data_IF_423088839288
#
_entry.id   IF_423088839288
#
_cell.length_a   1.000
_cell.length_b   1.000
_cell.length_c   1.000
_cell.angle_alpha   90.00
_cell.angle_beta   90.00
_cell.angle_gamma   90.00
#
_symmetry.space_group_name_H-M   'P 1'
#
loop_
_entity.id
_entity.type
_entity.pdbx_description
1 polymer ?
#
# COMPACT_ATOMS: atom_id res chain seq x y z
N UNK A 1 3.04 -11.37 17.06
CA UNK A 1 3.36 -11.99 16.34
C UNK A 1 4.83 -11.00 16.49
N UNK A 2 6.02 -11.70 17.00
CA UNK A 2 6.76 -10.67 17.62
C UNK A 2 7.24 -9.21 16.53
N UNK A 3 7.52 -8.40 16.89
CA UNK A 3 8.06 -7.31 16.17
C UNK A 3 6.70 -6.11 15.42
N UNK A 4 5.29 -7.26 15.14
CA UNK A 4 4.48 -6.90 14.42
C UNK A 4 2.92 -6.14 15.24
N UNK A 5 3.14 -6.48 16.52
CA UNK A 5 2.23 -5.69 17.48
C UNK A 5 0.91 -6.60 17.48
N UNK A 6 0.00 -6.84 17.96
CA UNK A 6 -1.27 -7.37 17.94
C UNK A 6 -2.74 -6.95 17.01
N UNK A 7 -3.40 -7.90 16.56
CA UNK A 7 -4.38 -7.44 15.63
C UNK A 7 -5.65 -8.06 16.58
N UNK A 8 -6.57 -7.44 16.82
CA UNK A 8 -7.73 -7.31 17.54
C UNK A 8 -9.18 -7.22 16.19
N UNK A 9 -10.13 -8.00 16.25
CA UNK A 9 -10.96 -7.85 15.42
C UNK A 9 -12.09 -6.77 16.41
N UNK A 10 -11.64 -5.55 16.83
CA UNK A 10 -12.45 -4.74 17.47
C UNK A 10 -13.71 -3.95 16.54
N UNK A 11 -14.46 -3.16 16.93
CA UNK A 11 -15.40 -2.34 16.15
C UNK A 11 -15.02 -1.56 15.12
N UNK A 12 -13.98 -1.19 15.19
CA UNK A 12 -12.81 0.01 14.37
C UNK A 12 -13.10 -0.41 12.94
N UNK A 13 -13.09 -2.48 12.64
CA UNK A 13 -12.76 -3.27 11.50
C UNK A 13 -13.86 -4.22 11.16
N UNK A 14 -15.56 -3.43 12.18
CA UNK A 14 -16.61 -4.24 11.99
C UNK A 14 -17.71 -3.27 11.15
N UNK A 15 -18.84 -3.83 10.10
CA UNK A 15 -19.27 -2.51 10.05
C UNK A 15 -20.38 -3.28 9.19
N UNK A 16 -21.89 -3.72 9.67
CA UNK A 16 -23.08 -4.22 9.34
C UNK A 16 -23.47 -4.60 8.06
N UNK A 17 -22.99 -3.52 7.30
CA UNK A 17 -22.96 -3.54 5.88
C UNK A 17 -21.84 -3.50 5.14
N UNK A 18 -20.53 -2.83 5.64
CA UNK A 18 -19.75 -2.79 4.76
C UNK A 18 -18.51 -3.72 4.79
N UNK A 19 -18.85 -4.05 5.89
CA UNK A 19 -17.88 -5.44 6.78
C UNK A 19 -18.88 -6.22 7.32
N UNK A 20 -19.02 -7.18 7.19
CA UNK A 20 -20.43 -7.87 8.17
C UNK A 20 -19.52 -9.43 8.37
N UNK A 21 -18.29 -9.68 8.05
CA UNK A 21 -18.00 -10.77 8.23
C UNK A 21 -15.95 -10.39 8.63
N UNK A 22 -15.75 -9.83 9.92
CA UNK A 22 -14.26 -10.07 10.30
C UNK A 22 -13.91 -10.92 10.72
N UNK A 23 -12.33 -11.27 10.23
CA UNK A 23 -11.65 -12.80 10.59
C UNK A 23 -10.48 -12.35 11.17
N UNK A 24 -9.84 -12.57 12.40
CA UNK A 24 -8.62 -12.76 12.58
C UNK A 24 -7.74 -12.72 11.13
N UNK A 25 -6.58 -12.31 11.06
CA UNK A 25 -5.49 -12.36 10.22
C UNK A 25 -4.89 -13.80 10.63
N UNK A 26 -4.37 -14.52 9.56
CA UNK A 26 -3.98 -15.66 9.71
C UNK A 26 -2.14 -15.35 10.01
N UNK A 27 -1.48 -16.12 10.94
CA UNK A 27 -0.29 -16.18 11.00
C UNK A 27 1.21 -15.05 10.10
N UNK A 28 2.05 -14.83 10.47
CA UNK A 28 2.78 -14.12 9.29
C UNK A 28 3.42 -15.49 8.83
N UNK A 29 3.91 -16.47 9.30
CA UNK A 29 4.34 -17.77 8.41
C UNK A 29 3.53 -18.55 7.69
N UNK A 30 2.18 -18.11 7.76
CA UNK A 30 1.55 -18.77 7.44
C UNK A 30 1.32 -17.88 6.05
N UNK A 31 1.30 -16.89 5.87
CA UNK A 31 0.85 -15.87 4.87
C UNK A 31 2.26 -15.62 4.11
N UNK A 32 3.52 -16.08 5.14
CA UNK A 32 4.78 -16.12 4.27
C UNK A 32 4.97 -15.06 3.43
N UNK A 33 4.66 -13.61 3.86
CA UNK A 33 5.76 -12.52 2.95
C UNK A 33 7.03 -13.00 2.63
N UNK A 34 6.83 -12.35 1.70
CA UNK A 34 8.93 -12.29 0.92
C UNK A 34 8.64 -10.80 0.40
N UNK A 35 10.05 -10.22 0.93
CA UNK A 35 10.37 -8.93 0.14
C UNK A 35 11.71 -9.38 -0.85
N UNK A 36 11.02 -8.95 -2.26
CA UNK A 36 12.16 -9.41 -3.11
C UNK A 36 13.06 -8.40 -3.78
N UNK A 37 14.27 -7.87 -3.74
CA UNK A 37 15.21 -6.69 -3.14
C UNK A 37 15.68 -7.23 -5.35
N UNK A 38 15.57 -5.35 -6.00
CA UNK A 38 15.72 -5.90 -7.09
C UNK A 38 16.44 -4.46 -7.51
N UNK A 39 18.00 -4.64 -7.56
CA UNK A 39 18.43 -3.51 -8.81
C UNK A 39 19.46 -3.45 -9.80
N UNK A 40 20.07 -2.23 -10.18
CA UNK A 40 20.63 -2.58 -11.53
C UNK A 40 21.60 -3.40 -11.11
N UNK A 41 21.94 -4.02 -10.04
CA UNK A 41 23.42 -4.96 -9.93
C UNK A 41 23.02 -6.25 -10.09
N UNK A 42 21.43 -6.26 -9.64
CA UNK A 42 20.78 -7.95 -9.42
C UNK A 42 19.44 -7.87 -10.20
N UNK A 43 19.18 -7.33 -11.54
CA UNK A 43 17.85 -7.00 -12.52
C UNK A 43 16.92 -8.64 -12.60
N UNK A 44 17.89 -9.70 -12.62
CA UNK A 44 16.99 -11.30 -13.12
C UNK A 44 16.95 -12.10 -11.32
N UNK A 45 17.91 -11.96 -10.68
CA UNK A 45 17.68 -12.43 -9.81
C UNK A 45 17.19 -11.94 -7.93
N UNK A 46 16.65 -11.53 -7.58
CA UNK A 46 15.91 -10.94 -6.24
C UNK A 46 17.02 -11.64 -5.51
N UNK A 47 17.34 -10.36 -4.62
CA UNK A 47 18.02 -10.39 -3.01
C UNK A 47 16.41 -10.88 -2.16
N UNK A 48 16.45 -11.69 -1.51
CA UNK A 48 15.15 -11.89 -0.14
C UNK A 48 15.75 -11.06 1.03
N UNK A 49 15.31 -10.09 1.55
CA UNK A 49 15.01 -9.00 2.64
C UNK A 49 14.32 -10.03 3.63
N UNK A 50 14.50 -9.35 4.59
CA UNK A 50 13.69 -10.26 5.71
C UNK A 50 12.89 -8.72 6.47
N UNK A 51 11.85 -9.13 6.80
CA UNK A 51 11.16 -7.34 7.41
C UNK A 51 12.21 -7.04 9.06
N UNK A 52 12.52 -8.41 9.60
CA UNK A 52 13.16 -8.37 11.08
C UNK A 52 14.55 -8.08 11.13
N UNK A 53 15.22 -8.68 9.89
CA UNK A 53 16.92 -8.27 9.96
C UNK A 53 16.97 -8.34 8.40
N UNK A 54 16.72 -7.06 7.66
CA UNK A 54 16.50 -7.05 6.46
C UNK A 54 18.14 -7.21 5.48
N UNK A 55 19.15 -6.90 6.25
CA UNK A 55 20.05 -7.14 5.37
C UNK A 55 21.22 -8.76 5.91
N UNK A 56 20.13 -9.23 6.95
CA UNK A 56 20.95 -10.56 7.57
C UNK A 56 22.11 -9.78 8.01
N UNK A 57 23.22 -10.88 8.21
CA UNK A 57 24.83 -10.48 8.81
C UNK A 57 25.43 -10.06 7.78
N UNK A 58 25.08 -10.05 6.31
CA UNK A 58 25.93 -9.85 5.38
C UNK A 58 26.12 -8.00 4.96
N UNK A 59 27.48 -7.95 5.32
CA UNK A 59 27.78 -5.76 4.65
C UNK A 59 27.53 -6.13 3.09
N UNK A 60 27.08 -7.08 2.69
CA UNK A 60 27.35 -7.45 0.94
C UNK A 60 25.57 -7.26 0.30
N UNK A 61 24.69 -6.53 1.04
CA UNK A 61 23.61 -6.70 0.57
C UNK A 61 23.33 -5.42 -0.52
N UNK A 62 22.91 -6.03 -1.62
CA UNK A 62 22.57 -4.99 -2.63
C UNK A 62 21.76 -3.21 -2.57
N UNK A 63 20.81 -3.54 -1.28
CA UNK A 63 20.37 -2.46 -0.99
C UNK A 63 21.27 -1.39 -0.43
N UNK A 64 21.02 -0.50 -0.96
CA UNK A 64 21.31 1.18 -0.94
C UNK A 64 20.56 2.21 0.15
N UNK A 65 20.95 2.38 1.08
CA UNK A 65 19.96 3.43 2.21
C UNK A 65 19.98 5.01 1.44
N UNK A 66 20.74 5.00 0.59
CA UNK A 66 21.13 6.58 -0.22
C UNK A 66 20.27 6.14 -1.73
N UNK A 67 19.87 5.18 -1.88
CA UNK A 67 18.83 5.68 -3.59
C UNK A 67 17.17 5.86 -3.16
N UNK A 68 16.47 6.21 -3.54
CA UNK A 68 14.85 5.92 -3.67
C UNK A 68 14.69 4.46 -3.92
N UNK A 69 13.72 4.19 -2.85
CA UNK A 69 12.78 2.80 -2.70
C UNK A 69 11.64 2.87 -3.68
N UNK A 70 11.05 1.77 -4.33
CA UNK A 70 10.00 1.74 -5.07
C UNK A 70 9.40 0.50 -4.64
N UNK A 71 8.54 0.12 -3.95
CA UNK A 71 7.82 -0.75 -3.66
C UNK A 71 6.43 -1.24 -4.20
N UNK A 72 6.57 -2.16 -4.58
CA UNK A 72 5.62 -2.87 -5.44
C UNK A 72 4.37 -4.03 -4.28
N UNK A 73 3.83 -3.56 -4.28
CA UNK A 73 2.52 -4.79 -3.89
C UNK A 73 1.57 -4.92 -4.31
N UNK A 74 1.59 -6.30 -4.65
CA UNK A 74 0.52 -7.15 -6.02
C UNK A 74 -0.91 -6.95 -4.89
N UNK A 75 -2.28 -7.53 -5.36
CA UNK A 75 -3.66 -7.66 -4.95
C UNK A 75 -4.31 -9.10 -4.35
N UNK A 76 -5.46 -9.27 -4.48
CA UNK A 76 -5.74 -10.50 -4.43
C UNK A 76 -5.76 -11.09 -5.45
N UNK A 77 -5.45 -12.67 -5.34
CA UNK A 77 -4.75 -13.41 -6.42
C UNK A 77 -3.97 -13.00 -7.09
N UNK A 78 -3.08 -12.12 -6.89
CA UNK A 78 -2.11 -12.07 -7.80
C UNK A 78 -0.97 -12.65 -7.63
N UNK A 79 0.33 -12.42 -8.65
CA UNK A 79 1.09 -13.27 -8.53
C UNK A 79 2.60 -12.52 -8.50
N UNK A 80 3.20 -12.06 -7.73
CA UNK A 80 5.22 -11.62 -7.62
C UNK A 80 5.29 -11.43 -8.83
N UNK A 81 5.68 -12.46 -9.51
CA UNK A 81 6.08 -12.80 -10.61
C UNK A 81 5.66 -11.82 -11.98
N UNK A 82 4.35 -11.07 -12.01
CA UNK A 82 4.09 -10.51 -12.80
C UNK A 82 4.37 -8.99 -12.98
N UNK A 83 5.01 -8.49 -11.55
CA UNK A 83 4.84 -7.46 -11.23
C UNK A 83 6.43 -7.22 -11.36
N UNK A 84 7.14 -8.25 -11.50
CA UNK A 84 8.71 -7.84 -11.85
C UNK A 84 9.03 -7.14 -13.32
N UNK A 85 8.13 -7.35 -14.40
CA UNK A 85 8.32 -6.16 -15.60
C UNK A 85 8.23 -4.79 -14.92
N UNK A 86 7.02 -4.82 -14.21
CA UNK A 86 6.86 -3.23 -13.77
C UNK A 86 8.00 -2.80 -12.75
N UNK A 87 8.54 -3.37 -12.08
CA UNK A 87 10.22 -3.40 -11.68
C UNK A 87 11.62 -3.21 -12.34
N UNK A 88 11.09 -3.59 -13.50
CA UNK A 88 12.31 -3.88 -14.44
C UNK A 88 11.86 -2.28 -15.26
N UNK A 89 10.84 -1.75 -15.23
CA UNK A 89 10.72 -0.48 -16.12
C UNK A 89 11.13 0.78 -15.09
N UNK A 90 11.26 0.61 -13.92
CA UNK A 90 11.45 1.66 -12.83
C UNK A 90 13.34 1.38 -13.16
N UNK A 91 14.59 0.26 -13.00
CA UNK A 91 15.45 -0.19 -13.41
C UNK A 91 16.12 0.74 -14.34
N UNK A 92 15.08 0.43 -15.70
CA UNK A 92 15.46 1.46 -16.81
C UNK A 92 15.39 3.22 -17.04
N UNK A 93 15.06 3.75 -15.69
CA UNK A 93 14.73 4.72 -15.80
C UNK A 93 16.25 5.65 -15.14
N UNK A 94 16.26 4.66 -13.76
CA UNK A 94 17.20 5.08 -12.82
C UNK A 94 17.68 4.29 -11.62
N UNK A 95 18.92 4.89 -11.03
CA UNK A 95 19.21 3.66 -9.61
C UNK A 95 18.45 4.22 -8.84
N UNK A 96 17.60 2.44 -8.23
CA UNK A 96 16.54 2.32 -7.20
C UNK A 96 16.58 1.07 -6.81
N UNK A 97 16.59 1.81 -5.10
CA UNK A 97 16.20 0.25 -5.05
C UNK A 97 14.36 -0.56 -5.41
N UNK A 98 14.08 -1.32 -5.89
CA UNK A 98 12.89 -2.16 -5.88
C UNK A 98 12.72 -3.50 -5.61
N UNK A 99 11.65 -3.25 -4.55
CA UNK A 99 10.67 -4.02 -3.89
C UNK A 99 9.67 -4.55 -4.04
N UNK A 100 9.50 -5.72 -4.68
CA UNK A 100 8.51 -6.48 -4.94
C UNK A 100 8.27 -7.56 -3.70
N UNK A 101 6.93 -7.07 -3.13
CA UNK A 101 6.17 -8.01 -1.68
C UNK A 101 5.56 -9.01 -2.28
N UNK A 102 6.02 -10.29 -2.19
CA UNK A 102 5.21 -11.32 -2.45
C UNK A 102 4.33 -12.25 -1.02
N UNK A 103 3.20 -11.80 -1.38
CA UNK A 103 2.35 -12.50 -0.08
C UNK A 103 1.09 -13.70 -0.49
N UNK A 104 1.89 -14.03 -1.61
CA UNK A 104 0.68 -15.15 -2.39
C UNK A 104 0.33 -15.98 -1.74
N UNK A 105 0.51 -16.94 -0.73
CA UNK A 105 0.42 -17.82 -0.13
C UNK A 105 -1.30 -16.94 0.91
N UNK A 106 -0.89 -15.69 1.39
CA UNK A 106 -2.18 -14.84 2.07
C UNK A 106 -3.19 -14.35 1.40
N UNK A 107 -3.04 -14.40 0.00
CA UNK A 107 -3.83 -13.27 -0.94
C UNK A 107 -5.34 -14.04 -1.47
N UNK A 108 -5.06 -15.45 -1.18
CA UNK A 108 -6.08 -16.50 -2.34
C UNK A 108 -7.30 -16.04 -1.28
N UNK A 109 -8.62 -16.92 -1.97
CA UNK A 109 -9.96 -17.44 -1.09
C UNK A 109 -9.76 -18.18 0.07
N UNK A 110 -10.74 -17.84 1.27
CA UNK A 110 -11.35 -16.64 1.01
C UNK A 110 -11.72 -15.61 0.96
N UNK A 111 -11.91 -14.32 0.41
CA UNK A 111 -11.49 -12.90 -0.21
C UNK A 111 -11.44 -12.19 1.45
N UNK A 112 -12.76 -12.63 2.64
CA UNK A 112 -12.54 -12.14 3.65
C UNK A 112 -11.36 -12.35 4.69
N UNK A 113 -10.67 -13.28 4.35
CA UNK A 113 -9.29 -13.49 5.10
C UNK A 113 -8.55 -13.00 4.39
N UNK A 114 -8.43 -13.07 3.32
CA UNK A 114 -7.08 -12.25 2.01
C UNK A 114 -7.24 -10.85 2.22
N UNK A 115 -8.09 -9.95 3.11
CA UNK A 115 -8.69 -8.73 3.54
C UNK A 115 -8.06 -8.58 4.40
N UNK A 116 -8.22 -9.25 5.54
CA UNK A 116 -7.97 -9.52 7.41
C UNK A 116 -6.29 -10.01 6.99
N UNK A 117 -5.24 -10.64 5.93
CA UNK A 117 -3.98 -10.66 5.71
C UNK A 117 -3.00 -9.63 5.56
N UNK A 118 -4.04 -8.27 4.82
CA UNK A 118 -3.57 -7.21 4.58
C UNK A 118 -3.28 -6.69 5.44
N UNK A 119 -3.43 -6.68 7.04
CA UNK A 119 -3.47 -5.89 7.99
C UNK A 119 -1.76 -6.70 8.77
N UNK A 120 -1.64 -7.41 8.46
CA UNK A 120 -0.10 -8.34 8.85
C UNK A 120 0.66 -7.99 7.56
N UNK A 121 0.08 -8.20 6.93
CA UNK A 121 1.16 -7.36 5.38
C UNK A 121 1.70 -6.07 5.07
N UNK A 122 0.84 -5.53 5.44
CA UNK A 122 0.99 -3.82 6.02
C UNK A 122 2.25 -3.25 7.14
N UNK A 123 1.35 -4.77 8.48
CA UNK A 123 2.89 -4.20 9.07
C UNK A 123 4.00 -5.00 9.07
N UNK A 124 4.29 -6.11 8.29
CA UNK A 124 5.61 -6.47 7.74
C UNK A 124 6.07 -6.07 7.05
N UNK A 125 5.69 -5.12 6.13
CA UNK A 125 6.42 -3.86 5.54
C UNK A 125 6.94 -2.49 5.84
N UNK A 126 5.63 -2.41 7.40
CA UNK A 126 6.19 -1.58 7.54
C UNK A 126 7.44 -1.37 8.95
N UNK A 127 7.12 -3.00 9.14
CA UNK A 127 8.42 -3.46 10.05
C UNK A 127 10.14 -3.14 9.33
N UNK A 128 9.90 -3.83 7.91
CA UNK A 128 10.61 -3.62 7.37
C UNK A 128 11.33 -2.21 6.72
N UNK A 129 10.67 -1.58 6.21
CA UNK A 129 10.58 -0.24 6.47
C UNK A 129 11.55 0.48 7.32
N UNK A 130 11.17 -0.32 8.73
CA UNK A 130 11.98 0.65 9.80
C UNK A 130 13.11 -0.31 10.28
N UNK A 131 13.51 -1.09 9.48
CA UNK A 131 14.88 -1.79 9.91
C UNK A 131 15.84 -1.77 8.93
N UNK A 132 15.21 -1.61 7.92
CA UNK A 132 16.19 -0.33 6.87
C UNK A 132 16.66 0.38 7.05
N UNK A 133 15.69 1.40 7.63
CA UNK A 133 16.22 2.85 8.24
C UNK A 133 17.06 2.90 9.30
N UNK A 134 17.02 1.40 10.26
CA UNK A 134 17.93 1.29 11.44
C UNK A 134 19.19 0.98 10.68
N UNK A 135 19.20 0.48 9.89
CA UNK A 135 20.46 -0.74 9.51
C UNK A 135 21.65 0.59 7.96
N UNK A 136 20.58 1.48 7.86
CA UNK A 136 21.25 1.69 6.54
C UNK A 136 20.79 3.70 6.75
N UNK A 137 20.14 4.07 7.41
CA UNK A 137 19.86 5.52 7.28
C UNK A 137 18.79 6.08 6.45
N UNK A 138 18.14 4.65 5.28
CA UNK A 138 17.43 5.24 4.37
C UNK A 138 16.46 5.71 5.12
N UNK A 139 15.64 6.81 4.51
CA UNK A 139 14.90 8.17 4.90
C UNK A 139 13.57 7.45 4.34
N UNK A 140 12.11 7.01 5.86
CA UNK A 140 10.64 7.02 4.86
C UNK A 140 9.86 7.76 3.90
N UNK A 141 10.60 9.08 3.70
CA UNK A 141 9.90 9.86 3.02
C UNK A 141 11.13 9.48 1.57
N UNK A 142 11.81 8.76 0.93
CA UNK A 142 13.10 8.27 0.00
C UNK A 142 11.43 7.08 -0.82
N UNK A 143 10.78 6.33 0.47
CA UNK A 143 10.04 5.26 -0.02
C UNK A 143 8.68 5.81 -0.97
N UNK A 144 8.67 5.00 -2.00
CA UNK A 144 7.16 4.95 -2.52
C UNK A 144 6.24 4.12 -2.79
N UNK A 145 4.98 3.72 -2.21
CA UNK A 145 4.67 2.60 -2.02
C UNK A 145 3.52 2.49 -2.97
N UNK A 146 3.77 1.44 -4.39
CA UNK A 146 2.77 1.20 -5.17
C UNK A 146 1.49 -0.18 -5.00
N UNK A 147 0.18 0.18 -4.72
CA UNK A 147 -0.10 -0.96 -4.41
C UNK A 147 -1.55 -1.27 -5.76
N UNK A 148 -1.52 -2.66 -5.87
CA UNK A 148 -2.78 -2.91 -6.89
C UNK A 148 -3.79 -3.31 -6.11
N UNK A 149 -5.11 -2.89 -6.16
CA UNK A 149 -6.27 -3.65 -5.51
C UNK A 149 -5.55 -3.88 -4.03
N UNK A 150 -6.31 -5.55 -3.16
CA UNK A 150 -5.77 -5.38 -1.65
C UNK A 150 -4.10 -4.79 -1.14
N UNK A 151 -3.02 -4.54 -2.47
CA UNK A 151 -2.29 -4.28 -2.41
C UNK A 151 -1.86 -2.96 -1.71
N UNK A 152 -3.04 -2.00 -2.78
CA UNK A 152 -3.35 -0.73 -1.99
C UNK A 152 -3.37 -0.61 -0.54
N UNK A 153 -4.63 -1.33 -0.40
CA UNK A 153 -4.82 -1.45 1.01
C UNK A 153 -3.70 -1.73 2.41
N UNK A 154 -2.72 -2.41 1.46
CA UNK A 154 -1.85 -3.01 2.14
C UNK A 154 -0.29 -2.14 2.45
N UNK A 155 -0.33 -1.12 1.31
CA UNK A 155 0.41 0.11 1.37
C UNK A 155 -0.44 1.14 2.29
N UNK A 156 -1.54 1.31 2.77
CA UNK A 156 -2.10 2.16 3.61
C UNK A 156 -1.97 1.52 4.74
N UNK A 157 -1.77 0.77 4.89
CA UNK A 157 -1.54 0.03 6.12
C UNK A 157 -0.12 0.23 6.91
N UNK A 158 1.16 0.19 6.26
CA UNK A 158 2.14 0.44 6.04
C UNK A 158 2.16 2.09 6.50
N UNK A 159 1.52 2.61 5.39
CA UNK A 159 1.89 4.19 5.77
C UNK A 159 1.27 4.85 7.12
N UNK A 160 0.17 3.96 7.77
CA UNK A 160 -0.30 4.11 8.71
C UNK A 160 0.84 4.08 9.94
N UNK A 161 1.52 3.17 10.25
CA UNK A 161 2.27 2.77 10.85
C UNK A 161 3.86 3.12 10.89
N UNK A 162 3.96 4.03 10.07
CA UNK A 162 5.30 5.01 9.77
C UNK A 162 5.05 6.26 9.78
N UNK A 163 6.17 6.90 10.50
CA UNK A 163 6.32 8.71 10.10
C UNK A 163 6.69 9.02 8.87
N UNK A 164 5.52 9.43 8.38
CA UNK A 164 5.32 10.06 6.55
C UNK A 164 6.20 9.52 5.81
N UNK A 165 5.72 7.87 5.39
CA UNK A 165 6.26 7.54 3.96
C UNK A 165 6.23 8.62 2.73
N UNK A 166 7.46 8.83 1.54
CA UNK A 166 7.00 9.97 0.87
C UNK A 166 5.97 10.08 0.03
N UNK A 167 5.33 8.62 -0.51
CA UNK A 167 4.67 8.86 -1.74
C UNK A 167 3.74 6.74 -1.43
N UNK A 168 2.24 6.98 -1.64
CA UNK A 168 1.90 5.87 -1.88
C UNK A 168 0.71 6.58 -3.07
N UNK A 169 0.94 5.33 -4.19
CA UNK A 169 0.45 4.88 -5.23
C UNK A 169 -0.62 3.85 -5.33
N UNK A 170 -2.43 4.33 -4.90
CA UNK A 170 -3.16 3.42 -5.26
C UNK A 170 -3.27 2.63 -6.62
N UNK A 171 -3.59 1.60 -7.10
CA UNK A 171 -3.84 1.61 -8.17
C UNK A 171 -4.84 0.63 -8.37
N UNK A 172 -6.07 1.34 -8.92
CA UNK A 172 -7.47 0.50 -8.56
C UNK A 172 -7.76 0.02 -6.96
N UNK A 173 -7.44 0.76 -5.59
CA UNK A 173 -7.59 -0.07 -4.56
C UNK A 173 -8.89 -0.82 -4.40
N UNK A 174 -8.58 -2.00 -3.69
CA UNK A 174 -10.01 -2.75 -3.58
C UNK A 174 -11.23 -2.02 -2.61
N UNK A 175 -12.53 -2.01 -3.44
CA UNK A 175 -13.57 -1.47 -2.64
C UNK A 175 -14.16 -2.28 -1.41
N UNK A 176 -14.74 -3.55 -1.74
CA UNK A 176 -14.89 -4.57 -0.38
C UNK A 176 -14.75 -4.60 0.42
N UNK A 177 -15.05 -4.37 1.94
CA UNK A 177 -14.71 -4.11 2.98
C UNK A 177 -13.65 -3.23 3.62
N UNK A 178 -13.57 -2.47 2.55
CA UNK A 178 -12.74 -0.82 2.79
C UNK A 178 -13.59 0.12 2.26
N UNK A 179 -14.25 0.01 1.67
CA UNK A 179 -15.27 1.47 1.24
C UNK A 179 -16.13 1.48 2.68
N UNK A 180 -16.42 2.86 2.88
CA UNK A 180 -16.91 3.35 3.84
C UNK A 180 -16.70 3.17 5.68
N UNK A 181 -15.14 2.13 5.17
CA UNK A 181 -14.76 2.22 6.91
C UNK A 181 -13.76 3.53 7.03
N UNK A 182 -13.30 3.08 8.73
CA UNK A 182 -12.81 4.15 8.54
C UNK A 182 -11.32 4.58 8.78
N UNK A 183 -11.11 5.70 8.79
CA UNK A 183 -8.88 5.96 7.47
C UNK A 183 -8.10 4.73 8.32
N UNK A 184 -8.31 4.42 9.72
CA UNK A 184 -7.65 3.21 10.29
C UNK A 184 -7.85 1.87 9.30
N UNK A 185 -8.45 1.85 8.63
CA UNK A 185 -9.41 0.37 7.81
C UNK A 185 -8.36 0.65 6.48
N UNK A 186 -8.28 1.95 6.16
CA UNK A 186 -8.24 1.60 4.38
C UNK A 186 -7.16 2.52 4.13
N UNK A 187 -6.65 2.57 2.54
CA UNK A 187 -6.07 3.84 1.96
C UNK A 187 -6.47 5.15 2.24
N UNK A 188 -5.83 6.27 2.35
CA UNK A 188 -6.25 7.19 2.90
C UNK A 188 -5.42 8.77 2.74
N UNK A 189 -5.43 9.72 2.42
CA UNK A 189 -4.27 10.45 2.37
C UNK A 189 -3.30 10.95 3.49
N UNK A 190 -4.01 10.70 5.09
CA UNK A 190 -2.60 10.63 6.11
C UNK A 190 -1.63 9.44 6.26
N UNK A 191 -2.16 8.19 5.07
CA UNK A 191 -0.84 7.49 5.27
C UNK A 191 0.56 7.69 4.66
N UNK A 192 0.96 8.90 3.61
CA UNK A 192 2.09 9.00 2.98
C UNK A 192 1.66 10.87 3.25
N UNK A 193 3.25 11.34 3.02
CA UNK A 193 3.19 12.94 2.34
C UNK A 193 2.65 13.02 1.55
N UNK A 194 2.37 12.25 0.29
CA UNK A 194 1.12 12.20 -1.19
C UNK A 194 1.25 10.97 -1.79
N UNK A 195 -0.23 10.94 -1.57
CA UNK A 195 -1.61 9.88 -1.80
C UNK A 195 -2.05 10.35 -2.83
N UNK A 196 -1.52 9.32 -4.13
CA UNK A 196 -2.32 9.54 -5.10
C UNK A 196 -3.04 7.90 -5.72
N UNK A 197 -4.34 8.05 -6.32
CA UNK A 197 -4.91 7.07 -6.77
C UNK A 197 -5.47 7.04 -8.13
N UNK A 198 -5.11 5.76 -8.73
CA UNK A 198 -6.07 5.71 -9.93
C UNK A 198 -6.92 4.72 -10.21
N UNK A 199 -8.35 4.83 -10.64
CA UNK A 199 -9.23 3.97 -10.75
C UNK A 199 -9.64 3.25 -12.01
N UNK A 200 -9.78 1.61 -12.28
CA UNK A 200 -10.07 1.62 -13.17
C UNK A 200 -11.24 0.67 -13.63
N UNK A 201 -11.47 0.41 -12.48
CA UNK A 201 -12.82 -0.66 -12.20
C UNK A 201 -13.74 -0.33 -10.78
N UNK A 202 -14.29 1.10 -11.30
CA UNK A 202 -14.95 1.52 -10.01
C UNK A 202 -16.58 1.07 -10.28
N UNK A 203 -16.97 -0.10 -11.09
CA UNK A 203 -18.21 -0.31 -11.58
C UNK A 203 -19.10 -1.04 -10.52
N UNK A 204 -19.53 -0.12 -9.26
CA UNK A 204 -20.41 -0.65 -8.77
C UNK A 204 -21.61 0.66 -9.39
N UNK A 205 -23.59 -0.35 -9.32
CA UNK A 205 -24.55 -0.12 -9.36
C UNK A 205 -24.91 1.29 -8.16
N UNK A 206 -23.78 1.55 -7.28
CA UNK A 206 -24.38 3.06 -5.99
C UNK A 206 -22.79 3.96 -6.36
N UNK A 207 -22.73 4.33 -7.72
CA UNK A 207 -21.84 5.69 -8.16
C UNK A 207 -22.30 6.69 -7.94
N UNK A 208 -22.10 7.15 -7.16
CA UNK A 208 -21.93 8.76 -6.63
C UNK A 208 -20.84 8.70 -6.11
N UNK A 209 -19.74 8.44 -5.71
CA UNK A 209 -18.41 9.10 -5.54
C UNK A 209 -17.88 8.23 -5.33
N UNK A 210 -16.77 7.90 -6.62
CA UNK A 210 -15.25 7.74 -6.57
C UNK A 210 -15.06 7.81 -8.46
N UNK A 211 -14.38 8.61 -8.97
CA UNK A 211 -13.43 9.05 -9.84
C UNK A 211 -12.55 9.80 -9.69
N UNK A 212 -11.51 9.26 -10.74
CA UNK A 212 -9.76 9.40 -10.53
C UNK A 212 -9.80 10.93 -9.26
N UNK A 213 -8.67 10.12 -8.41
CA UNK A 213 -8.15 11.50 -7.55
C UNK A 213 -6.91 11.60 -6.84
N UNK A 214 -6.24 12.60 -7.40
CA UNK A 214 -4.84 12.79 -7.07
C UNK A 214 -5.29 13.62 -5.23
N UNK A 215 -5.23 13.60 -4.88
CA UNK A 215 -4.84 14.35 -3.18
C UNK A 215 -3.65 15.19 -3.25
N UNK A 216 -3.75 16.68 -2.66
CA UNK A 216 -2.72 16.77 -2.53
C UNK A 216 -2.81 16.96 -0.77
N UNK A 217 -1.72 17.54 0.06
CA UNK A 217 -1.71 17.51 1.40
C UNK A 217 -2.40 18.52 2.09
N UNK A 218 -3.69 19.03 1.14
CA UNK A 218 -4.72 19.57 1.42
C UNK A 218 -5.86 19.20 1.06
N UNK A 219 -6.22 17.82 0.76
CA UNK A 219 -7.25 17.08 -0.10
C UNK A 219 -8.05 17.40 -1.00
N UNK A 220 -7.71 18.50 -1.86
CA UNK A 220 -8.08 18.85 -3.09
C UNK A 220 -7.31 18.12 -4.19
N UNK A 221 -8.39 17.13 -5.35
CA UNK A 221 -8.83 16.92 -6.10
C UNK A 221 -8.20 17.51 -7.36
N UNK A 222 -6.97 17.71 -8.42
CA UNK A 222 -6.66 18.00 -9.22
C UNK A 222 -6.83 17.37 -10.63
N UNK A 223 -7.32 17.16 -11.90
CA UNK A 223 -7.52 16.99 -13.04
C UNK A 223 -6.06 16.69 -13.78
N UNK A 224 -5.93 15.29 -14.35
CA UNK A 224 -4.75 15.18 -15.07
C UNK A 224 -5.15 15.70 -16.67
N UNK A 225 -4.14 16.26 -17.25
CA UNK A 225 -4.47 17.03 -18.52
C UNK A 225 -4.21 15.91 -19.77
N UNK A 226 -4.32 14.88 -19.79
CA UNK A 226 -3.31 14.13 -20.96
C UNK A 226 -3.95 12.56 -21.04
N UNK A 227 -5.13 12.02 -20.69
CA UNK A 227 -5.73 10.52 -20.64
C UNK A 227 -6.81 10.57 -21.32
N UNK A 228 -6.92 10.61 -22.74
CA UNK A 228 -7.82 10.48 -23.53
C UNK A 228 -8.91 9.27 -23.18
N UNK A 229 -9.64 9.08 -22.38
CA UNK A 229 -11.07 8.56 -22.38
C UNK A 229 -12.16 9.84 -20.90
N UNK A 230 -13.65 9.49 -21.62
CA UNK A 230 -14.02 10.21 -20.69
C UNK A 230 -14.51 9.51 -19.47
N UNK A 231 -13.55 10.29 -18.23
CA UNK A 231 -14.38 10.11 -16.67
C UNK A 231 -13.30 11.47 -16.14
N UNK A 232 -14.05 13.20 -16.16
CA UNK A 232 -13.42 13.93 -15.23
C UNK A 232 -14.73 14.43 -14.49
N UNK A 233 -14.92 14.39 -13.25
CA UNK A 233 -15.13 15.05 -12.74
C UNK A 233 -15.03 14.53 -10.86
N UNK A 234 -14.46 16.23 -9.96
CA UNK A 234 -14.28 16.37 -8.90
C UNK A 234 -15.88 16.42 -7.90
N UNK A 235 -15.82 15.76 -6.47
CA UNK A 235 -16.68 16.26 -5.89
C UNK A 235 -16.09 16.78 -4.27
N UNK A 236 -16.68 17.86 -4.09
CA UNK A 236 -15.95 17.51 -2.32
C UNK A 236 -17.63 18.04 -1.91
N UNK A 237 -17.40 17.14 -0.72
CA UNK A 237 -18.53 18.12 0.45
C UNK A 237 -17.77 18.20 1.35
N UNK A 238 -18.03 19.49 1.94
CA UNK A 238 -17.29 19.84 3.03
C UNK A 238 -18.79 20.27 3.67
N UNK A 239 -18.99 20.15 4.59
CA UNK A 239 -19.94 20.07 5.75
C UNK A 239 -19.89 21.99 5.95
N UNK A 240 -21.10 22.58 5.22
CA UNK A 240 -21.00 24.02 5.87
C UNK A 240 -21.32 24.19 7.14
N UNK A 241 -20.65 24.77 7.81
CA UNK A 241 -21.60 25.10 9.59
C UNK A 241 -21.94 26.27 9.48
N UNK A 242 -22.99 26.77 9.45
CA UNK A 242 -23.89 27.58 9.75
C UNK A 242 -23.05 28.57 10.44
N UNK A 243 -22.84 29.93 10.18
CA UNK A 243 -22.47 31.08 10.84
C UNK A 243 -24.09 32.13 10.45
N UNK A 244 -24.58 31.74 10.76
CA UNK A 244 -25.62 33.49 10.50
C UNK A 244 -25.27 34.29 11.49
N UNK A 245 -25.22 35.95 10.47
CA UNK A 245 -25.10 36.87 11.03
C UNK A 245 -25.90 37.89 10.14
N UNK A 246 -27.24 38.19 10.64
CA UNK A 246 -27.95 39.49 10.78
C UNK A 246 -27.79 40.35 11.80
#
# INVERSE_FOLDING_TARGET
MHGLGCFENDDGFYHVIHRPINVLPDDRERIGTRFLLLTKRNPNEPELLSADDPLGPAEDSVYNGSLDTKVIVHGFIGLAGSWKVDGHEFLKQGDYNVIIVDWSHGNGPPYTKATANTRVVGAELALLVTTLQNATGASPADFHIIGHSLGAQIAGYAGERLDKIGRITGLDPAGPYFFHMPTTVRLDPSDAAFVDVIHSDASLPFSFITNLGFFNEKGKCRPLKHITSRAVQCCGVMHRTDKLYH
#
